data_IF_028708665300
#
_entry.id   IF_028708665300
#
_cell.length_a   1.000
_cell.length_b   1.000
_cell.length_c   1.000
_cell.angle_alpha   90.00
_cell.angle_beta   90.00
_cell.angle_gamma   90.00
#
_symmetry.space_group_name_H-M   'P 1'
#
loop_
_entity.id
_entity.type
_entity.pdbx_description
1 polymer ?
#
# COMPACT_ATOMS: atom_id res chain seq x y z
N UNK A 1 -16.97 18.01 -25.33
CA UNK A 1 -16.53 16.60 -25.51
C UNK A 1 -16.55 16.98 -27.51
N UNK A 2 -15.65 16.01 -28.27
CA UNK A 2 -15.45 15.73 -29.23
C UNK A 2 -16.52 14.68 -29.90
N UNK A 3 -16.98 14.76 -30.68
CA UNK A 3 -17.24 13.65 -31.65
C UNK A 3 -16.41 13.14 -32.41
N UNK A 4 -15.40 12.76 -32.38
CA UNK A 4 -14.70 11.80 -32.87
C UNK A 4 -14.50 10.44 -31.45
N UNK A 5 -14.63 9.63 -32.32
CA UNK A 5 -14.39 8.35 -31.50
C UNK A 5 -13.47 7.97 -31.57
N UNK A 6 -12.22 8.39 -32.03
CA UNK A 6 -10.68 8.01 -31.40
C UNK A 6 -10.75 9.38 -30.37
N UNK A 7 -10.98 10.16 -30.15
CA UNK A 7 -10.62 11.36 -29.43
C UNK A 7 -11.59 10.37 -27.96
N UNK A 8 -12.64 10.36 -28.20
CA UNK A 8 -13.59 9.35 -26.75
C UNK A 8 -12.95 8.63 -26.59
N UNK A 9 -12.30 7.53 -27.27
CA UNK A 9 -11.63 6.11 -26.29
C UNK A 9 -10.55 6.69 -25.44
N UNK A 10 -9.48 7.59 -25.93
CA UNK A 10 -8.48 8.30 -25.12
C UNK A 10 -8.99 9.04 -23.98
N UNK A 11 -10.11 9.80 -23.90
CA UNK A 11 -10.52 10.31 -22.64
C UNK A 11 -11.43 9.25 -21.98
N UNK A 12 -11.82 8.60 -22.08
CA UNK A 12 -12.31 7.49 -21.63
C UNK A 12 -11.13 6.02 -20.66
N UNK A 13 -9.90 6.19 -21.51
CA UNK A 13 -9.34 5.52 -20.97
C UNK A 13 -7.88 6.36 -19.82
N UNK A 14 -8.00 7.65 -20.13
CA UNK A 14 -7.57 8.90 -19.35
C UNK A 14 -8.72 8.85 -18.30
N UNK A 15 -9.71 8.99 -18.19
CA UNK A 15 -10.67 9.49 -17.58
C UNK A 15 -11.03 7.75 -16.21
N UNK A 16 -10.47 6.86 -16.83
CA UNK A 16 -10.57 5.36 -15.95
C UNK A 16 -9.06 5.76 -15.27
N UNK A 17 -8.42 5.94 -15.65
CA UNK A 17 -7.16 6.03 -15.00
C UNK A 17 -6.68 6.95 -13.70
N UNK A 18 -7.24 8.19 -13.96
CA UNK A 18 -7.69 9.46 -13.05
C UNK A 18 -8.79 8.93 -11.65
N UNK A 19 -9.99 8.39 -12.35
CA UNK A 19 -10.65 8.13 -11.16
C UNK A 19 -9.86 6.72 -10.41
N UNK A 20 -9.38 6.19 -10.75
CA UNK A 20 -8.12 5.02 -10.31
C UNK A 20 -7.41 5.42 -9.31
N UNK A 21 -6.75 6.74 -10.55
CA UNK A 21 -5.96 7.48 -9.23
C UNK A 21 -6.22 8.02 -7.59
N UNK A 22 -7.64 8.58 -8.22
CA UNK A 22 -8.50 9.51 -7.41
C UNK A 22 -8.62 8.14 -5.84
N UNK A 23 -9.42 7.36 -6.20
CA UNK A 23 -9.21 5.91 -5.55
C UNK A 23 -8.33 5.66 -4.98
N UNK A 24 -7.15 5.87 -5.57
CA UNK A 24 -6.12 5.82 -4.34
C UNK A 24 -5.64 6.40 -3.31
N UNK A 25 -5.48 7.36 -3.64
CA UNK A 25 -5.72 8.39 -2.53
C UNK A 25 -6.80 7.99 -1.76
N UNK A 26 -7.90 8.20 -1.58
CA UNK A 26 -8.65 7.97 -0.70
C UNK A 26 -8.32 6.83 -0.07
N UNK A 27 -8.42 5.84 -0.57
CA UNK A 27 -7.87 4.09 0.02
C UNK A 27 -6.13 4.85 1.07
N UNK A 28 -5.54 4.78 0.47
CA UNK A 28 -4.38 5.35 1.35
C UNK A 28 -4.55 5.82 2.71
N UNK A 29 -5.11 6.84 2.39
CA UNK A 29 -5.34 7.92 3.65
C UNK A 29 -6.49 7.04 4.67
N UNK A 30 -7.33 6.65 4.10
CA UNK A 30 -8.65 5.71 4.84
C UNK A 30 -8.17 4.95 5.84
N UNK A 31 -8.95 5.15 7.19
CA UNK A 31 -8.42 4.73 8.31
C UNK A 31 -9.31 3.11 8.08
N UNK A 32 -8.59 1.90 8.85
CA UNK A 32 -9.15 0.70 8.34
C UNK A 32 -10.69 0.69 9.33
N UNK A 33 -10.87 1.19 10.04
CA UNK A 33 -11.80 1.16 11.13
C UNK A 33 -13.35 1.58 10.35
N UNK A 34 -12.78 2.63 9.35
CA UNK A 34 -14.10 3.41 9.02
C UNK A 34 -14.32 2.70 7.50
N UNK A 35 -13.44 1.71 7.02
CA UNK A 35 -13.25 1.37 5.15
C UNK A 35 -14.31 0.39 5.03
N UNK A 36 -15.60 1.09 3.75
CA UNK A 36 -16.85 0.16 3.64
C UNK A 36 -17.95 0.82 4.86
N UNK A 37 -17.81 1.53 5.78
CA UNK A 37 -18.81 1.35 6.68
C UNK A 37 -18.16 0.87 8.33
N UNK A 38 -17.29 0.24 7.95
CA UNK A 38 -16.35 -0.33 9.09
C UNK A 38 -17.17 -1.94 9.55
N UNK A 39 -17.91 -2.33 8.49
CA UNK A 39 -18.34 -4.26 8.84
C UNK A 39 -17.50 -4.54 8.61
N UNK A 40 -16.39 -4.57 8.12
CA UNK A 40 -15.01 -5.67 8.05
C UNK A 40 -14.24 -5.66 8.94
N UNK A 41 -14.19 -4.05 9.98
CA UNK A 41 -13.47 -4.19 10.80
C UNK A 41 -14.04 -4.52 12.17
N UNK A 42 -14.81 -4.43 12.66
CA UNK A 42 -16.05 -4.57 13.57
C UNK A 42 -15.35 -6.83 13.34
N UNK A 43 -15.81 -7.70 12.05
CA UNK A 43 -15.44 -8.84 12.43
C UNK A 43 -13.87 -9.49 12.37
N UNK A 44 -12.51 -8.49 11.65
CA UNK A 44 -11.26 -8.49 12.43
C UNK A 44 -11.05 -8.35 14.00
N UNK A 45 -11.77 -7.41 14.49
CA UNK A 45 -11.97 -7.18 16.22
C UNK A 45 -12.72 -8.43 16.95
N UNK A 46 -13.39 -8.60 16.39
CA UNK A 46 -14.46 -9.85 16.90
C UNK A 46 -13.13 -10.81 16.96
N UNK A 47 -13.04 -11.59 15.42
CA UNK A 47 -11.53 -12.49 15.56
C UNK A 47 -10.47 -12.26 16.38
N UNK A 48 -9.88 -11.21 16.15
CA UNK A 48 -9.20 -10.84 17.17
C UNK A 48 -9.23 -11.11 18.57
N UNK A 49 -10.18 -10.91 19.27
CA UNK A 49 -10.75 -10.62 20.53
C UNK A 49 -11.05 -12.12 20.69
N UNK A 50 -11.82 -13.62 19.80
CA UNK A 50 -11.28 -14.20 20.27
C UNK A 50 -9.95 -15.20 20.27
N UNK A 51 -9.08 -14.60 19.44
CA UNK A 51 -8.10 -15.19 19.20
C UNK A 51 -6.92 -14.89 20.78
N UNK A 52 -7.45 -13.60 21.47
CA UNK A 52 -6.74 -13.08 22.32
C UNK A 52 -6.92 -14.33 23.47
N UNK A 53 -7.88 -14.96 23.51
CA UNK A 53 -7.80 -16.23 24.65
C UNK A 53 -6.77 -17.41 24.15
N UNK A 54 -6.95 -17.68 23.02
CA UNK A 54 -5.62 -18.16 22.55
C UNK A 54 -4.25 -17.55 22.77
N UNK A 55 -4.12 -16.64 22.66
CA UNK A 55 -2.99 -15.86 22.62
C UNK A 55 -2.56 -16.24 23.73
N UNK A 56 -3.39 -16.02 25.04
CA UNK A 56 -2.90 -15.71 26.83
C UNK A 56 -2.45 -16.92 26.87
N UNK A 57 -3.03 -18.18 26.40
CA UNK A 57 -2.87 -19.28 26.30
C UNK A 57 -1.08 -19.91 26.28
N UNK A 58 -1.09 -19.30 24.74
CA UNK A 58 0.48 -19.53 24.48
C UNK A 58 1.11 -18.88 24.78
N UNK A 59 0.94 -17.47 25.66
CA UNK A 59 2.21 -16.91 26.21
C UNK A 59 2.52 -17.38 27.57
N UNK A 60 1.53 -18.17 28.23
CA UNK A 60 2.27 -19.22 29.71
C UNK A 60 2.84 -20.19 28.75
N UNK A 61 2.35 -20.75 27.56
CA UNK A 61 2.89 -21.86 27.35
C UNK A 61 4.58 -21.57 27.28
N UNK A 62 4.68 -20.14 26.02
CA UNK A 62 5.99 -19.51 25.82
C UNK A 62 6.75 -19.03 26.94
N UNK A 63 5.83 -18.77 28.09
CA UNK A 63 7.13 -18.59 29.14
C UNK A 63 7.62 -19.47 29.85
N UNK A 64 6.65 -20.57 29.96
CA UNK A 64 7.19 -21.98 30.71
C UNK A 64 8.00 -22.27 30.02
N UNK A 65 8.50 -22.92 28.74
CA UNK A 65 9.18 -22.92 28.02
C UNK A 65 10.31 -22.17 27.86
N UNK A 66 10.11 -20.81 28.02
CA UNK A 66 11.81 -20.23 28.24
C UNK A 66 12.10 -19.93 29.52
N UNK A 67 11.32 -19.86 30.75
CA UNK A 67 12.04 -20.40 31.67
C UNK A 67 12.74 -21.67 31.55
N UNK A 68 12.06 -22.74 31.51
CA UNK A 68 12.53 -24.05 31.46
C UNK A 68 14.20 -23.96 30.78
N UNK A 69 14.56 -23.29 29.67
CA UNK A 69 15.82 -23.34 28.82
C UNK A 69 16.65 -22.64 29.55
N UNK A 70 16.31 -21.36 29.86
CA UNK A 70 16.97 -20.05 30.91
C UNK A 70 17.56 -20.45 32.19
N UNK A 71 16.39 -21.33 32.86
CA UNK A 71 16.87 -21.96 34.11
C UNK A 71 17.32 -23.85 34.28
N UNK A 72 18.25 -23.97 33.50
CA UNK A 72 18.66 -25.09 33.50
C UNK A 72 19.16 -25.63 34.86
N UNK A 73 19.23 -24.44 35.64
CA UNK A 73 19.66 -25.04 36.93
C UNK A 73 18.45 -24.22 37.97
N UNK A 74 17.70 -24.96 38.43
CA UNK A 74 16.33 -24.27 39.66
C UNK A 74 17.15 -23.43 40.60
N UNK A 75 18.42 -23.54 40.80
CA UNK A 75 19.13 -22.77 42.00
C UNK A 75 19.10 -21.10 41.66
N UNK A 76 19.41 -20.87 39.79
CA UNK A 76 19.15 -19.64 39.35
C UNK A 76 17.76 -18.44 39.49
N UNK A 77 16.80 -19.12 39.91
CA UNK A 77 15.22 -18.86 39.48
C UNK A 77 14.85 -17.93 41.04
N UNK A 78 16.25 -19.19 41.97
CA UNK A 78 15.75 -18.25 43.59
C UNK A 78 16.60 -16.98 43.86
N UNK A 79 17.20 -16.71 42.57
CA UNK A 79 18.01 -15.03 42.92
C UNK A 79 16.52 -14.34 42.13
N UNK A 80 16.32 -13.30 43.08
CA UNK A 80 15.17 -12.17 43.25
C UNK A 80 15.43 -11.53 41.89
N UNK A 81 16.82 -11.18 41.43
CA UNK A 81 16.96 -11.03 40.35
C UNK A 81 16.34 -11.29 39.10
N UNK A 82 16.62 -12.74 38.71
CA UNK A 82 16.21 -13.11 37.75
C UNK A 82 14.95 -13.58 38.01
N UNK A 83 13.96 -13.82 39.28
CA UNK A 83 12.50 -14.01 38.84
C UNK A 83 11.44 -12.80 38.52
N UNK A 84 12.52 -11.29 39.18
CA UNK A 84 12.00 -10.18 38.64
C UNK A 84 12.28 -9.74 37.60
N UNK A 85 13.16 -10.19 36.47
CA UNK A 85 13.27 -9.99 34.94
C UNK A 85 12.04 -10.83 34.39
N UNK A 86 12.09 -11.48 34.67
CA UNK A 86 11.02 -12.96 34.33
C UNK A 86 9.57 -12.53 34.15
N UNK A 87 9.52 -11.66 35.49
CA UNK A 87 7.81 -11.68 35.40
C UNK A 87 7.82 -9.88 34.91
N UNK A 88 8.96 -8.91 34.86
CA UNK A 88 8.50 -7.86 34.12
C UNK A 88 8.05 -8.35 32.93
N UNK A 89 9.03 -9.57 32.25
CA UNK A 89 9.18 -9.58 31.04
C UNK A 89 7.59 -10.79 30.46
N UNK A 90 7.13 -11.28 32.04
CA UNK A 90 5.76 -11.80 31.37
C UNK A 90 5.28 -11.05 31.45
N UNK A 91 4.48 -9.49 32.09
CA UNK A 91 3.38 -8.39 32.23
C UNK A 91 3.49 -7.62 31.06
N UNK A 92 4.85 -7.36 30.22
CA UNK A 92 5.22 -7.07 29.09
C UNK A 92 4.59 -7.26 28.08
N UNK A 93 5.02 -8.88 27.90
CA UNK A 93 4.19 -9.66 27.09
C UNK A 93 2.50 -10.02 26.89
N UNK A 94 1.92 -9.70 28.18
CA UNK A 94 0.86 -10.04 29.05
C UNK A 94 -0.15 -8.55 28.37
N UNK A 95 0.99 -7.69 28.60
CA UNK A 95 0.40 -6.27 27.68
C UNK A 95 0.46 -6.19 26.38
N UNK A 96 1.59 -6.55 25.62
CA UNK A 96 1.73 -6.74 24.45
C UNK A 96 0.18 -7.61 23.41
N UNK A 97 -0.19 -8.82 24.29
CA UNK A 97 -1.23 -9.42 23.63
C UNK A 97 -2.89 -8.81 23.97
N UNK A 98 -3.10 -8.04 25.30
CA UNK A 98 -4.06 -7.63 25.97
C UNK A 98 -4.32 -6.26 24.95
N UNK A 99 -3.34 -5.24 25.12
CA UNK A 99 -3.35 -4.22 24.18
C UNK A 99 -2.61 -4.02 22.48
N UNK A 100 -3.34 -5.48 22.40
CA UNK A 100 -1.77 -5.35 21.12
C UNK A 100 -3.01 -5.17 19.81
N UNK A 101 -4.25 -4.54 20.34
CA UNK A 101 -4.92 -3.90 18.91
C UNK A 101 -4.81 -2.19 18.96
N UNK A 102 -4.56 -1.73 19.96
CA UNK A 102 -4.33 -0.36 20.59
C UNK A 102 -3.16 0.38 20.04
N UNK A 103 -2.02 -0.90 20.29
CA UNK A 103 -0.68 -0.99 19.71
C UNK A 103 -0.58 -0.74 17.95
N UNK A 104 -1.16 -1.54 17.61
CA UNK A 104 -1.25 -1.87 15.50
C UNK A 104 -2.04 -0.40 15.50
N UNK A 105 -3.22 0.06 16.37
CA UNK A 105 -3.65 1.59 15.72
C UNK A 105 -2.88 2.71 16.16
N UNK A 106 -2.00 2.63 16.85
CA UNK A 106 -1.44 3.53 17.53
C UNK A 106 -0.16 3.48 16.23
N UNK A 107 0.49 2.58 16.02
CA UNK A 107 1.09 2.70 15.02
C UNK A 107 0.37 3.10 13.39
N UNK A 108 -0.04 2.43 13.16
CA UNK A 108 -1.42 3.13 12.45
C UNK A 108 -1.09 4.57 12.05
N UNK A 109 -1.82 5.25 13.02
CA UNK A 109 -1.96 6.52 13.29
C UNK A 109 -0.68 7.48 13.20
N UNK A 110 0.64 6.71 13.62
CA UNK A 110 1.75 7.46 13.35
C UNK A 110 2.36 7.45 12.20
N UNK A 111 1.79 6.18 11.36
CA UNK A 111 2.30 6.49 9.92
C UNK A 111 1.45 7.04 8.62
N UNK A 112 0.20 7.68 9.40
CA UNK A 112 -1.25 8.20 8.93
C UNK A 112 -0.45 10.33 9.02
N UNK A 113 -0.30 10.12 10.29
CA UNK A 113 0.79 11.54 10.36
C UNK A 113 1.74 11.61 9.72
N UNK A 114 2.84 10.47 9.11
CA UNK A 114 3.92 10.72 8.32
C UNK A 114 2.98 11.06 6.95
N UNK A 115 2.45 9.84 6.50
CA UNK A 115 1.52 10.61 5.39
C UNK A 115 0.80 11.45 5.33
N UNK A 116 0.55 12.55 6.20
CA UNK A 116 0.11 13.64 6.24
C UNK A 116 1.04 14.22 6.05
N UNK A 117 2.18 14.51 6.69
CA UNK A 117 3.17 15.31 6.56
C UNK A 117 3.97 15.20 5.14
N UNK A 118 4.14 14.31 4.89
CA UNK A 118 4.70 14.37 3.30
C UNK A 118 3.37 14.86 2.13
N UNK A 119 2.19 14.71 2.13
CA UNK A 119 1.50 15.22 1.23
C UNK A 119 1.23 16.90 1.44
N UNK A 120 1.61 17.04 2.55
CA UNK A 120 1.64 18.75 3.18
C UNK A 120 3.01 19.23 2.23
N UNK A 121 3.95 18.30 2.75
CA UNK A 121 5.42 19.28 2.42
C UNK A 121 5.48 19.17 0.65
N UNK A 122 5.12 18.54 0.28
CA UNK A 122 5.22 18.51 -1.55
C UNK A 122 4.08 19.22 -2.11
N UNK A 123 3.06 19.64 -0.96
CA UNK A 123 2.04 20.72 -1.67
C UNK A 123 1.19 19.99 -2.84
N UNK A 124 1.45 19.22 -2.78
CA UNK A 124 0.23 17.95 -3.03
C UNK A 124 -1.19 17.67 -2.56
N UNK A 125 -2.45 18.61 -2.99
CA UNK A 125 -3.60 18.77 -2.21
C UNK A 125 -4.58 17.48 -2.89
N UNK A 126 -3.82 16.74 -3.68
CA UNK A 126 -4.35 16.40 -5.35
C UNK A 126 -3.86 15.22 -6.37
N UNK A 127 -4.59 14.34 -6.76
CA UNK A 127 -3.93 13.64 -7.97
C UNK A 127 -3.90 14.69 -9.04
N UNK A 128 -2.62 14.72 -9.77
CA UNK A 128 -2.65 15.22 -10.69
C UNK A 128 -3.64 14.72 -11.86
N UNK A 129 -4.27 15.29 -12.24
CA UNK A 129 -5.31 14.87 -13.61
C UNK A 129 -4.53 14.67 -14.71
N UNK A 130 -4.53 13.19 -15.46
CA UNK A 130 -4.23 13.18 -16.75
C UNK A 130 -4.91 13.58 -17.84
N UNK A 131 -4.60 14.98 -18.19
CA UNK A 131 -5.35 15.28 -19.19
C UNK A 131 -4.80 14.93 -20.92
N UNK A 132 -5.99 14.76 -21.90
CA UNK A 132 -5.46 14.83 -22.92
C UNK A 132 -4.69 16.03 -23.68
N UNK A 133 -3.24 16.50 -24.07
CA UNK A 133 -3.38 17.96 -24.80
C UNK A 133 -3.80 17.92 -25.71
N UNK A 134 -4.73 19.23 -26.42
CA UNK A 134 -5.03 20.11 -26.83
C UNK A 134 -4.62 19.57 -28.39
N UNK A 135 -3.19 19.51 -28.63
CA UNK A 135 -2.39 19.33 -29.74
C UNK A 135 -2.71 18.26 -30.34
N UNK A 136 -2.95 16.45 -29.67
CA UNK A 136 -3.12 15.31 -29.77
C UNK A 136 -4.98 15.30 -30.14
N UNK A 137 -5.88 16.41 -29.49
CA UNK A 137 -7.42 16.59 -29.92
C UNK A 137 -7.07 17.02 -31.52
N UNK A 138 -6.49 18.42 -31.92
CA UNK A 138 -6.62 18.71 -33.15
C UNK A 138 -6.06 17.78 -34.06
N UNK A 139 -4.83 17.07 -33.51
CA UNK A 139 -4.07 16.59 -34.77
C UNK A 139 -4.80 15.05 -35.28
N UNK A 140 -6.14 14.43 -34.35
CA UNK A 140 -7.10 13.41 -34.21
C UNK A 140 -7.96 14.31 -35.18
N UNK A 141 -8.88 15.05 -34.73
CA UNK A 141 -10.09 15.89 -35.47
C UNK A 141 -9.54 16.05 -36.76
N UNK A 142 -8.35 16.55 -37.01
CA UNK A 142 -8.15 17.21 -38.79
C UNK A 142 -7.53 15.78 -38.95
N UNK A 143 -7.78 14.74 -38.51
CA UNK A 143 -7.75 13.65 -39.74
C UNK A 143 -8.85 13.00 -40.52
N UNK A 144 -8.41 12.54 -41.72
CA UNK A 144 -9.63 12.19 -42.72
C UNK A 144 -10.04 10.91 -42.17
N UNK A 145 -10.81 10.84 -42.94
CA UNK A 145 -11.45 8.85 -42.19
C UNK A 145 -10.78 7.93 -42.52
N UNK A 146 -10.13 7.91 -43.54
CA UNK A 146 -9.43 6.68 -43.40
C UNK A 146 -7.89 6.35 -42.99
N UNK A 147 -7.67 7.73 -42.51
CA UNK A 147 -6.50 7.65 -41.15
C UNK A 147 -6.96 7.85 -40.10
N UNK A 148 -7.94 7.67 -39.75
CA UNK A 148 -8.43 7.73 -38.61
C UNK A 148 -8.65 6.19 -38.52
N UNK A 149 -8.91 5.33 -39.01
CA UNK A 149 -8.99 3.57 -38.80
C UNK A 149 -7.52 3.03 -38.46
N UNK A 150 -6.53 3.59 -38.58
CA UNK A 150 -5.33 3.24 -38.11
C UNK A 150 -5.20 3.83 -36.65
N UNK A 151 -5.62 5.04 -36.42
CA UNK A 151 -5.85 5.78 -35.34
C UNK A 151 -6.09 5.20 -33.81
N UNK A 152 -7.79 4.45 -34.74
CA UNK A 152 -8.53 3.78 -33.65
C UNK A 152 -7.57 2.44 -33.09
N UNK A 153 -7.06 1.55 -33.83
CA UNK A 153 -6.71 0.76 -33.91
C UNK A 153 -5.51 1.09 -32.65
N UNK A 154 -4.54 2.05 -32.63
CA UNK A 154 -3.68 2.12 -31.85
C UNK A 154 -4.63 2.92 -30.40
N UNK A 155 -5.57 3.61 -30.69
CA UNK A 155 -5.86 4.16 -29.54
C UNK A 155 -6.52 3.36 -28.86
N UNK A 156 -7.08 1.97 -29.32
CA UNK A 156 -7.99 1.02 -28.49
C UNK A 156 -6.70 0.13 -27.90
N UNK A 157 -5.78 0.13 -28.66
CA UNK A 157 -4.52 -1.15 -27.84
C UNK A 157 -4.50 -0.40 -26.60
N UNK A 158 -4.22 1.21 -26.91
CA UNK A 158 -3.36 1.99 -25.58
C UNK A 158 -4.35 2.09 -24.62
N UNK A 159 -5.69 2.55 -24.53
CA UNK A 159 -6.50 2.56 -24.02
C UNK A 159 -6.82 0.89 -22.65
N UNK A 160 -6.82 0.09 -24.14
CA UNK A 160 -6.70 -1.44 -23.11
C UNK A 160 -5.50 -1.46 -22.19
N UNK A 161 -4.55 -0.95 -22.44
CA UNK A 161 -2.89 -1.03 -21.74
C UNK A 161 -3.03 -0.57 -20.30
N UNK A 162 -3.91 1.03 -20.38
CA UNK A 162 -4.18 2.14 -20.16
C UNK A 162 -5.05 1.29 -18.60
N UNK A 163 -6.07 0.95 -19.13
CA UNK A 163 -7.19 0.24 -18.32
C UNK A 163 -6.92 -1.13 -17.77
N UNK A 164 -5.82 -1.51 -18.25
CA UNK A 164 -5.01 -3.19 -17.15
C UNK A 164 -4.04 -2.59 -16.30
N UNK A 165 -3.25 -1.44 -16.71
CA UNK A 165 -2.50 -0.99 -15.80
C UNK A 165 -3.27 0.00 -14.59
N UNK A 166 -4.30 0.40 -14.32
CA UNK A 166 -5.44 1.12 -13.27
C UNK A 166 -5.45 -0.01 -12.38
N UNK A 167 -5.99 -1.10 -13.14
CA UNK A 167 -6.48 -1.83 -12.44
C UNK A 167 -5.43 -2.86 -11.78
N UNK A 168 -4.58 -2.83 -12.28
CA UNK A 168 -3.03 -3.47 -11.54
C UNK A 168 -2.50 -3.10 -10.29
N UNK A 169 -2.74 -1.33 -10.52
CA UNK A 169 -2.58 -0.25 -9.37
C UNK A 169 -3.52 -0.49 -8.17
N UNK A 170 -4.54 -0.14 -8.63
CA UNK A 170 -5.34 -0.25 -7.95
C UNK A 170 -6.09 -1.65 -6.46
N UNK A 171 -5.62 -3.03 -7.30
CA UNK A 171 -5.50 -3.87 -6.81
C UNK A 171 -4.02 -4.12 -6.05
N UNK A 172 -3.16 -3.48 -6.22
CA UNK A 172 -1.74 -3.59 -5.02
C UNK A 172 -1.95 -2.92 -3.81
N UNK A 173 -2.79 -1.48 -4.32
CA UNK A 173 -3.15 -0.60 -3.10
C UNK A 173 -4.00 -1.42 -1.65
N UNK A 174 -5.16 -1.70 -3.04
CA UNK A 174 -6.48 -2.91 -2.35
C UNK A 174 -5.56 -4.17 -1.05
N UNK A 175 -4.56 -4.76 -2.10
CA UNK A 175 -3.48 -6.00 -1.59
C UNK A 175 -2.84 -5.62 -0.10
N UNK A 176 -2.61 -4.16 0.29
CA UNK A 176 -2.07 -3.70 0.84
C UNK A 176 -3.07 -3.48 2.44
N UNK A 177 -4.51 -2.51 2.05
CA UNK A 177 -5.37 -2.85 2.82
C UNK A 177 -5.68 -4.16 3.46
N UNK A 178 -6.12 -5.09 2.67
CA UNK A 178 -6.10 -6.25 2.88
C UNK A 178 -4.98 -7.20 4.39
N UNK A 179 -4.15 -6.55 3.61
CA UNK A 179 -2.98 -7.47 4.92
C UNK A 179 -2.80 -6.58 5.86
N UNK A 180 -2.94 -5.17 6.35
CA UNK A 180 -3.62 -4.75 7.47
C UNK A 180 -4.52 -5.55 8.32
N UNK A 181 -5.68 -5.66 7.67
CA UNK A 181 -7.26 -6.72 8.47
C UNK A 181 -6.18 -7.65 8.91
N UNK A 182 -5.47 -8.65 8.07
CA UNK A 182 -4.90 -10.38 8.38
C UNK A 182 -4.49 -10.32 9.39
N UNK A 183 -3.25 -9.22 9.72
CA UNK A 183 -2.02 -8.85 10.48
C UNK A 183 -2.73 -8.42 11.71
N UNK A 184 -3.88 -7.65 11.76
CA UNK A 184 -4.40 -7.02 12.89
C UNK A 184 -5.38 -8.18 13.41
N UNK A 185 -5.93 -9.29 12.40
CA UNK A 185 -6.84 -10.12 13.34
C UNK A 185 -6.17 -11.29 13.87
N UNK A 186 -5.14 -11.84 13.15
CA UNK A 186 -4.16 -12.68 14.18
C UNK A 186 -3.14 -12.42 15.18
N UNK A 187 -2.84 -10.87 15.45
CA UNK A 187 -2.01 -10.23 15.87
C UNK A 187 -1.92 -10.62 17.43
N UNK A 188 -2.84 -11.04 18.10
CA UNK A 188 -2.94 -12.02 19.77
C UNK A 188 -1.64 -13.43 19.62
N UNK A 189 -1.79 -14.35 18.44
CA UNK A 189 -1.12 -15.34 18.40
C UNK A 189 0.52 -15.17 18.28
N UNK A 190 1.01 -14.39 17.15
CA UNK A 190 2.69 -13.69 17.38
C UNK A 190 2.97 -12.69 18.35
N UNK A 191 2.05 -11.89 18.97
CA UNK A 191 2.55 -11.15 19.94
C UNK A 191 2.43 -11.81 21.43
N UNK A 192 1.95 -13.04 21.74
CA UNK A 192 2.40 -13.96 23.04
C UNK A 192 3.64 -14.93 23.08
N UNK A 193 4.51 -14.61 21.48
CA UNK A 193 5.92 -15.35 21.32
C UNK A 193 6.65 -14.43 22.75
N UNK A 194 6.66 -12.94 22.85
CA UNK A 194 7.29 -12.39 23.58
C UNK A 194 7.42 -12.79 24.80
N UNK A 195 7.11 -13.77 25.51
CA UNK A 195 7.10 -14.21 27.03
C UNK A 195 8.24 -15.08 27.09
N UNK A 196 8.77 -16.08 25.84
CA UNK A 196 9.75 -16.79 25.61
C UNK A 196 11.05 -16.15 24.64
N UNK A 197 12.13 -16.52 25.69
CA UNK A 197 13.12 -16.30 24.96
C UNK A 197 13.64 -16.59 23.88
N UNK A 198 13.39 -17.77 23.21
CA UNK A 198 13.41 -18.67 21.74
C UNK A 198 12.36 -18.33 20.70
N UNK A 199 11.21 -17.79 21.71
CA UNK A 199 10.25 -17.17 20.84
C UNK A 199 10.41 -16.07 20.70
N UNK A 200 10.50 -15.05 21.36
CA UNK A 200 10.69 -13.72 21.03
C UNK A 200 10.78 -12.95 19.40
N UNK A 201 12.02 -13.49 18.96
CA UNK A 201 12.52 -13.17 17.98
C UNK A 201 11.03 -12.76 17.06
N UNK A 202 9.99 -14.15 17.04
CA UNK A 202 8.61 -14.04 16.11
C UNK A 202 8.16 -12.55 16.22
N UNK A 203 7.86 -12.37 18.06
CA UNK A 203 7.15 -11.03 18.10
C UNK A 203 7.60 -10.14 17.27
N UNK A 204 9.12 -10.09 17.92
CA UNK A 204 9.56 -8.90 17.12
C UNK A 204 9.55 -8.56 15.87
N UNK A 205 9.99 -9.76 14.99
CA UNK A 205 9.48 -9.56 13.14
C UNK A 205 8.15 -9.47 13.19
N UNK A 206 6.95 -9.70 14.03
CA UNK A 206 5.60 -9.56 13.58
C UNK A 206 5.51 -8.01 13.83
N UNK A 207 5.68 -7.21 14.66
CA UNK A 207 5.62 -5.48 15.32
C UNK A 207 6.29 -4.88 13.96
N UNK A 208 7.41 -5.71 13.44
CA UNK A 208 8.47 -5.01 12.21
C UNK A 208 7.17 -5.46 11.06
N UNK A 209 7.52 -6.24 10.66
CA UNK A 209 6.47 -7.01 9.42
C UNK A 209 5.08 -6.16 9.85
N UNK A 210 4.42 -5.57 10.60
CA UNK A 210 2.55 -4.80 10.43
C UNK A 210 3.46 -3.27 10.12
N UNK A 211 4.28 -2.77 11.03
CA UNK A 211 5.12 -1.38 10.46
C UNK A 211 5.30 -1.24 9.28
N UNK A 212 5.87 -2.17 8.52
CA UNK A 212 6.40 -2.43 7.29
C UNK A 212 5.37 -2.28 6.34
N UNK A 213 4.05 -3.19 6.63
CA UNK A 213 2.75 -2.58 5.47
C UNK A 213 2.05 -1.54 6.10
N UNK A 214 2.35 -0.86 7.36
CA UNK A 214 1.71 0.24 7.76
C UNK A 214 2.59 1.32 6.56
N UNK A 215 4.24 1.58 6.69
CA UNK A 215 5.00 2.13 5.97
C UNK A 215 5.03 2.23 4.76
N UNK A 216 4.09 0.74 4.08
CA UNK A 216 4.37 0.32 2.71
C UNK A 216 3.07 1.91 1.92
N UNK A 217 2.34 2.05 2.61
CA UNK A 217 1.53 3.34 2.50
C UNK A 217 1.64 5.10 2.17
N UNK A 218 3.12 4.76 2.84
CA UNK A 218 4.01 6.25 2.80
C UNK A 218 4.84 6.35 2.04
N UNK A 219 5.67 5.15 1.01
CA UNK A 219 6.01 4.73 0.31
C UNK A 219 5.23 5.27 -1.18
N UNK A 220 4.36 4.73 -1.43
CA UNK A 220 3.02 4.46 -2.17
C UNK A 220 2.96 6.11 -2.83
N UNK A 221 2.55 6.90 -1.07
CA UNK A 221 2.18 8.26 -1.63
C UNK A 221 3.59 8.73 -2.10
N UNK A 222 5.06 8.89 -2.01
CA UNK A 222 6.05 8.98 -1.95
C UNK A 222 6.22 9.06 -3.90
N UNK A 223 6.07 7.83 -4.23
CA UNK A 223 6.23 7.30 -5.57
C UNK A 223 5.12 8.14 -6.21
N UNK A 224 4.05 8.44 -5.78
CA UNK A 224 2.93 8.74 -6.66
C UNK A 224 3.37 10.33 -6.83
N UNK A 225 4.09 11.21 -5.64
CA UNK A 225 4.56 12.32 -5.83
C UNK A 225 5.76 12.36 -6.63
N UNK A 226 7.02 11.66 -6.58
CA UNK A 226 8.23 11.43 -7.56
C UNK A 226 7.62 11.33 -8.73
N UNK A 227 6.64 10.57 -9.30
CA UNK A 227 6.01 10.19 -10.36
C UNK A 227 5.23 11.49 -10.88
N UNK A 228 4.70 12.51 -10.33
CA UNK A 228 4.05 13.19 -10.56
C UNK A 228 5.03 14.79 -10.97
N UNK A 229 5.81 14.85 -10.68
CA UNK A 229 7.25 15.33 -10.72
C UNK A 229 7.58 15.18 -12.06
N UNK A 230 7.94 13.25 -12.34
CA UNK A 230 8.71 13.05 -13.43
C UNK A 230 7.87 13.38 -14.78
N UNK A 231 6.60 13.19 -14.74
CA UNK A 231 5.71 13.26 -15.84
C UNK A 231 4.93 14.71 -16.01
N UNK A 232 6.04 15.43 -15.11
CA UNK A 232 5.52 16.63 -15.87
C UNK A 232 6.08 17.75 -16.73
N UNK A 233 7.12 17.03 -17.11
CA UNK A 233 7.66 17.25 -18.50
C UNK A 233 6.92 16.64 -19.73
N UNK A 234 6.32 17.67 -20.64
CA UNK A 234 5.10 16.85 -21.14
C UNK A 234 5.62 16.03 -22.68
N UNK A 235 4.76 14.99 -23.01
CA UNK A 235 5.60 13.98 -24.24
C UNK A 235 5.95 14.90 -25.25
N UNK A 236 7.07 14.69 -25.82
CA UNK A 236 7.58 15.46 -27.16
C UNK A 236 6.45 15.63 -27.84
N UNK A 237 5.90 16.23 -27.95
CA UNK A 237 4.80 16.42 -29.94
C UNK A 237 6.05 16.79 -30.59
N UNK A 238 5.87 16.32 -31.83
CA UNK A 238 6.71 16.64 -32.44
C UNK A 238 5.72 17.26 -33.80
N UNK A 239 5.10 18.62 -34.01
CA UNK A 239 4.17 19.17 -34.93
C UNK A 239 4.37 18.49 -36.11
N UNK A 240 5.53 18.28 -36.75
CA UNK A 240 5.66 18.20 -37.93
C UNK A 240 5.39 16.57 -38.66
N UNK A 241 5.19 15.60 -37.53
CA UNK A 241 4.86 14.89 -37.84
C UNK A 241 3.64 13.96 -38.07
N UNK A 242 3.45 13.19 -38.84
CA UNK A 242 2.14 12.53 -39.33
C UNK A 242 0.89 12.42 -37.92
N UNK A 243 -0.01 12.60 -38.02
CA UNK A 243 -0.74 12.68 -37.10
C UNK A 243 -0.70 11.27 -36.52
N UNK A 244 -0.65 9.98 -37.33
CA UNK A 244 -0.75 8.56 -36.68
C UNK A 244 0.43 8.40 -35.77
N UNK A 245 1.67 8.90 -36.14
CA UNK A 245 3.01 9.02 -35.57
C UNK A 245 3.16 9.86 -34.10
N UNK A 246 2.42 10.94 -34.56
CA UNK A 246 2.53 11.88 -33.39
C UNK A 246 1.30 11.18 -32.15
N UNK A 247 0.17 10.18 -32.41
CA UNK A 247 -0.52 9.52 -31.50
C UNK A 247 -0.10 8.69 -30.85
N UNK A 248 0.77 7.94 -31.87
CA UNK A 248 1.61 6.72 -30.96
C UNK A 248 2.34 7.01 -30.64
N UNK A 249 3.36 7.81 -30.48
CA UNK A 249 4.17 8.82 -29.63
C UNK A 249 4.01 8.93 -28.56
N UNK A 250 2.79 9.95 -28.45
CA UNK A 250 2.43 9.95 -27.31
C UNK A 250 1.68 9.09 -26.64
N UNK A 251 0.78 8.25 -27.11
CA UNK A 251 0.82 7.08 -26.07
C UNK A 251 1.86 5.83 -25.84
N UNK A 252 2.70 5.80 -26.86
CA UNK A 252 3.74 5.14 -25.92
C UNK A 252 4.54 5.76 -25.00
N UNK A 253 4.68 6.80 -24.83
CA UNK A 253 4.99 7.31 -23.87
C UNK A 253 4.35 7.46 -22.62
N UNK A 254 2.93 7.78 -22.74
CA UNK A 254 2.11 7.68 -21.55
C UNK A 254 1.75 6.41 -21.20
N UNK A 255 2.16 5.69 -21.88
CA UNK A 255 1.59 4.10 -21.18
C UNK A 255 3.19 3.84 -20.65
N UNK A 256 3.93 4.12 -21.13
CA UNK A 256 5.52 4.18 -20.56
C UNK A 256 5.64 4.76 -19.18
N UNK A 257 4.78 5.64 -19.05
CA UNK A 257 5.28 6.32 -17.60
C UNK A 257 4.14 6.14 -17.03
N UNK A 258 3.00 5.94 -17.52
CA UNK A 258 1.79 4.36 -16.09
C UNK A 258 2.62 3.42 -15.90
N UNK A 259 3.12 2.57 -16.49
CA UNK A 259 3.86 1.51 -16.49
C UNK A 259 5.21 1.77 -15.15
N UNK A 260 5.64 3.12 -15.40
CA UNK A 260 7.03 2.93 -14.18
C UNK A 260 6.18 3.57 -13.21
N UNK A 261 5.02 4.53 -12.90
CA UNK A 261 4.09 4.32 -11.40
C UNK A 261 3.54 2.80 -11.08
N UNK A 262 2.98 2.04 -11.84
CA UNK A 262 2.13 0.88 -10.95
C UNK A 262 3.75 0.14 -10.97
N UNK A 263 4.91 -0.07 -11.69
CA UNK A 263 6.28 -0.56 -10.92
C UNK A 263 6.55 -0.39 -9.94
N UNK A 264 6.81 1.33 -8.89
CA UNK A 264 6.87 1.81 -8.16
C UNK A 264 5.93 1.20 -7.26
N UNK A 265 4.58 1.64 -7.51
CA UNK A 265 3.71 1.52 -6.18
C UNK A 265 3.86 -0.17 -6.18
N UNK A 266 3.57 -1.02 -6.91
CA UNK A 266 3.85 -2.75 -6.54
C UNK A 266 5.45 -2.61 -5.98
N UNK A 267 6.26 -2.13 -6.42
CA UNK A 267 8.08 -1.99 -5.40
C UNK A 267 7.49 -2.13 -4.24
N UNK A 268 7.09 -0.89 -3.44
CA UNK A 268 6.46 -0.40 -2.33
C UNK A 268 6.80 -1.17 -1.24
N UNK A 269 6.24 -2.50 -1.21
CA UNK A 269 6.11 -3.67 -0.46
C UNK A 269 7.35 -4.11 -0.37
N UNK A 270 8.19 -4.14 -1.11
CA UNK A 270 9.42 -4.85 -1.13
C UNK A 270 10.24 -3.90 -0.43
N UNK A 271 10.36 -2.61 -1.17
CA UNK A 271 11.53 -1.75 -0.42
C UNK A 271 11.23 -1.57 0.88
N UNK A 272 10.17 -1.41 1.52
CA UNK A 272 9.74 -1.26 3.07
C UNK A 272 10.33 -2.84 4.04
N UNK A 273 10.07 -4.01 2.87
CA UNK A 273 10.76 -5.19 3.92
C UNK A 273 12.15 -4.95 4.09
N UNK A 274 12.75 -4.44 2.87
CA UNK A 274 14.22 -4.49 2.68
C UNK A 274 14.70 -3.39 3.28
N UNK A 275 14.23 -2.23 3.74
CA UNK A 275 14.68 -1.47 4.47
C UNK A 275 14.44 -1.79 6.32
N UNK A 276 13.30 -2.89 6.73
CA UNK A 276 13.02 -2.77 8.02
C UNK A 276 14.21 -4.33 8.04
N UNK A 277 14.52 -4.62 7.24
CA UNK A 277 15.87 -5.65 7.60
C UNK A 277 15.01 -7.46 7.56
N UNK A 278 13.72 -7.65 6.68
CA UNK A 278 12.74 -8.69 6.57
C UNK A 278 12.64 -9.53 5.57
#
# INVERSE_FOLDING_TARGET
>A
MSDNWVVQNLENALDTWNEKLAEIWQLITQSPETFKGGAIWKVIVDIHGALQAIGLALLVLFFVVGVMRTCGDFASVKKPEHALKLFIRFALAKGAVTYGLELMMALFKIVQGVISAIMKAAGFGSAQKTVLPTEIVTAVEDCGFFESIPLWAVTLIGGLFITVLSFIMIMSVYGRFFKLYLYTAIAPVPLSSFAGEPSQSVGKSFIKSYSAVCLEGAIIVLACIIFSVFAASPPAVNPDAAAVTMVWGYIGELVFNMLVLVGAVKMADRVVREMMGL
#
